data_IF_386288430875
#
_entry.id   IF_386288430875
#
_cell.length_a   1.000
_cell.length_b   1.000
_cell.length_c   1.000
_cell.angle_alpha   90.00
_cell.angle_beta   90.00
_cell.angle_gamma   90.00
#
_symmetry.space_group_name_H-M   'P 1'
#
loop_
_entity.id
_entity.type
_entity.pdbx_description
1 polymer ?
#
# COMPACT_ATOMS: atom_id res chain seq x y z
N UNK A 1 15.11 32.56 7.78
CA UNK A 1 16.75 32.38 8.13
C UNK A 1 17.62 33.62 8.88
N UNK A 2 18.24 33.63 9.55
CA UNK A 2 19.40 34.65 9.43
C UNK A 2 20.64 34.85 8.76
N UNK A 3 20.51 36.23 8.01
CA UNK A 3 21.29 36.49 6.95
C UNK A 3 22.64 36.78 7.52
N UNK A 4 22.30 37.17 8.99
CA UNK A 4 23.90 37.44 9.94
C UNK A 4 24.84 36.30 10.29
N UNK A 5 25.51 35.87 9.83
CA UNK A 5 26.09 34.59 10.33
C UNK A 5 26.47 34.72 11.61
N UNK A 6 27.35 35.74 12.07
CA UNK A 6 26.88 35.65 13.83
C UNK A 6 26.29 35.67 14.64
N UNK A 7 25.25 35.88 13.97
CA UNK A 7 23.82 36.26 14.89
C UNK A 7 23.29 34.53 14.82
N UNK A 8 23.26 34.03 13.41
CA UNK A 8 22.90 32.77 13.08
C UNK A 8 23.67 31.24 13.94
N UNK A 9 25.08 31.79 14.13
CA UNK A 9 26.15 31.10 14.88
C UNK A 9 25.61 31.48 16.63
N UNK A 10 25.26 32.23 16.97
CA UNK A 10 24.71 32.80 18.26
C UNK A 10 23.44 32.42 18.85
N UNK A 11 22.57 32.22 18.05
CA UNK A 11 21.41 31.77 18.01
C UNK A 11 21.29 30.48 18.00
N UNK A 12 22.01 29.62 16.93
CA UNK A 12 21.93 28.35 16.62
C UNK A 12 22.48 27.76 18.48
N UNK A 13 23.34 28.40 18.89
CA UNK A 13 24.12 27.51 19.92
C UNK A 13 23.00 27.76 21.39
N UNK A 14 22.01 29.11 20.72
CA UNK A 14 21.44 29.29 22.31
C UNK A 14 19.99 28.27 22.08
N UNK A 15 19.43 28.07 20.99
CA UNK A 15 18.73 27.10 20.56
C UNK A 15 18.89 26.04 21.24
N UNK A 16 20.34 24.86 20.49
CA UNK A 16 20.72 23.91 20.93
C UNK A 16 20.83 23.95 22.40
N UNK A 17 21.04 24.60 23.16
CA UNK A 17 21.49 24.84 24.93
C UNK A 17 19.63 24.05 25.30
N UNK A 18 18.79 24.50 25.07
CA UNK A 18 17.62 24.55 24.61
C UNK A 18 16.94 23.00 24.74
N UNK A 19 17.87 22.09 24.14
CA UNK A 19 17.45 21.05 23.34
C UNK A 19 16.16 21.21 21.95
N UNK A 20 16.32 22.49 21.18
CA UNK A 20 15.55 22.61 20.21
C UNK A 20 16.40 22.55 19.04
N UNK A 21 15.80 21.20 18.07
CA UNK A 21 16.77 21.05 16.97
C UNK A 21 16.27 22.27 15.68
N UNK A 22 17.82 22.35 15.33
CA UNK A 22 18.20 23.48 14.73
C UNK A 22 18.35 23.13 13.21
N UNK A 23 18.23 23.88 12.01
CA UNK A 23 18.97 23.57 11.20
C UNK A 23 19.45 25.09 10.71
N UNK A 24 20.49 25.40 10.15
CA UNK A 24 21.37 26.14 9.62
C UNK A 24 21.38 26.35 8.11
N UNK A 25 20.66 26.80 7.45
CA UNK A 25 21.13 27.10 5.79
C UNK A 25 22.68 26.82 5.44
N UNK A 26 22.98 25.93 3.99
CA UNK A 26 24.18 25.91 3.98
C UNK A 26 25.28 25.83 4.67
N UNK A 27 24.88 25.47 6.59
CA UNK A 27 25.94 24.64 7.37
C UNK A 27 25.47 23.69 7.70
N UNK A 28 25.48 22.56 6.65
CA UNK A 28 24.89 20.85 7.16
C UNK A 28 25.59 20.47 8.57
N UNK A 29 26.89 20.95 9.00
CA UNK A 29 27.74 20.60 10.04
C UNK A 29 27.07 21.38 11.11
N UNK A 30 26.04 22.17 10.83
CA UNK A 30 26.23 22.63 12.03
C UNK A 30 23.94 22.15 12.45
N UNK A 31 23.68 21.41 11.35
CA UNK A 31 22.40 21.43 11.68
C UNK A 31 22.32 19.84 12.57
N UNK A 32 21.02 19.52 13.36
CA UNK A 32 20.59 18.73 13.58
C UNK A 32 19.44 17.87 12.75
N UNK A 33 19.01 18.35 11.53
CA UNK A 33 18.04 17.68 10.60
C UNK A 33 18.43 18.21 9.87
N UNK A 34 18.00 17.54 8.41
CA UNK A 34 17.95 17.89 6.93
C UNK A 34 16.06 18.48 6.60
N UNK A 35 16.13 19.40 5.86
CA UNK A 35 15.04 19.69 5.24
C UNK A 35 14.81 18.78 4.35
N UNK A 36 13.77 17.61 3.61
CA UNK A 36 13.10 16.89 2.75
C UNK A 36 12.52 17.50 1.51
N UNK A 37 12.65 17.20 0.72
CA UNK A 37 11.76 18.04 -0.64
C UNK A 37 10.21 17.26 -0.88
N UNK A 38 9.47 18.27 -0.46
CA UNK A 38 7.84 18.07 -0.05
C UNK A 38 7.07 18.04 -1.08
N UNK A 39 6.32 17.32 -1.76
CA UNK A 39 5.41 17.35 -2.56
C UNK A 39 3.83 16.96 -1.29
N UNK A 40 2.99 18.00 -2.09
CA UNK A 40 2.27 18.66 -1.25
C UNK A 40 0.56 18.07 -2.05
N UNK A 41 -0.14 17.52 -1.40
CA UNK A 41 -1.46 17.24 -1.65
C UNK A 41 -2.35 17.40 -0.57
N UNK A 42 -2.17 18.06 -0.08
CA UNK A 42 -2.73 18.56 1.54
C UNK A 42 -4.64 17.80 1.33
N UNK A 43 -4.59 16.63 2.33
CA UNK A 43 -3.74 16.51 3.51
C UNK A 43 -2.84 15.61 3.60
N UNK A 44 -2.56 14.68 1.90
CA UNK A 44 -1.86 14.32 1.97
C UNK A 44 -0.24 14.40 1.53
N UNK A 45 0.99 14.32 2.41
CA UNK A 45 2.27 15.03 2.01
C UNK A 45 3.70 13.87 1.93
N UNK A 46 4.09 14.14 1.45
CA UNK A 46 5.11 12.99 0.63
C UNK A 46 6.74 13.51 0.92
N UNK A 47 7.36 13.43 1.94
CA UNK A 47 8.84 14.22 2.48
C UNK A 47 10.05 13.24 1.77
N UNK A 48 10.52 13.51 0.87
CA UNK A 48 11.54 13.14 -0.10
C UNK A 48 13.31 13.40 0.44
N UNK A 49 13.69 12.91 1.57
CA UNK A 49 14.94 12.97 2.15
C UNK A 49 16.10 11.83 1.21
N UNK A 50 17.57 12.44 1.40
CA UNK A 50 18.65 12.11 1.29
C UNK A 50 19.40 11.75 1.83
N UNK A 51 19.59 12.35 3.59
CA UNK A 51 19.94 12.48 4.80
C UNK A 51 20.51 13.20 4.10
N UNK A 52 20.72 13.90 3.64
CA UNK A 52 21.83 15.42 3.10
C UNK A 52 22.58 14.93 1.90
N UNK A 53 22.92 13.88 1.73
CA UNK A 53 23.79 13.20 0.37
C UNK A 53 23.59 13.70 -1.17
N UNK A 54 22.03 14.57 -1.41
CA UNK A 54 21.79 14.67 -2.48
C UNK A 54 20.89 15.52 -2.54
N UNK A 55 20.24 17.12 -2.43
CA UNK A 55 19.01 17.62 -2.43
C UNK A 55 18.66 17.93 -4.09
N UNK A 56 19.65 17.68 -5.10
CA UNK A 56 19.38 17.79 -6.38
C UNK A 56 18.35 16.39 -6.65
N UNK A 57 18.69 15.63 -5.97
CA UNK A 57 18.53 14.10 -6.73
C UNK A 57 16.48 13.95 -5.58
N UNK A 58 16.74 14.67 -4.72
CA UNK A 58 15.34 14.78 -4.13
C UNK A 58 14.30 15.91 -4.12
N UNK A 59 14.97 17.24 -5.23
CA UNK A 59 14.52 17.59 -6.03
C UNK A 59 13.63 17.33 -7.00
N UNK A 60 14.80 16.62 -8.17
CA UNK A 60 14.43 15.98 -9.13
C UNK A 60 13.27 14.47 -9.08
N UNK A 61 13.26 13.41 -7.84
CA UNK A 61 12.51 12.61 -7.77
C UNK A 61 10.88 13.81 -7.45
N UNK A 62 10.68 14.33 -6.87
CA UNK A 62 9.90 15.14 -6.24
C UNK A 62 8.92 15.84 -7.45
N UNK A 63 9.51 16.46 -8.76
CA UNK A 63 9.02 16.71 -9.83
C UNK A 63 8.66 15.73 -10.50
N UNK A 64 9.16 14.23 -10.98
CA UNK A 64 8.67 13.54 -11.38
C UNK A 64 7.44 12.75 -10.65
N UNK A 65 7.49 12.77 -9.02
CA UNK A 65 6.37 12.21 -8.68
C UNK A 65 4.78 13.36 -8.77
N UNK A 66 5.51 14.62 -8.97
CA UNK A 66 4.10 15.55 -9.08
C UNK A 66 3.17 15.72 -10.18
N UNK A 67 4.15 14.91 -11.23
CA UNK A 67 3.45 14.76 -12.42
C UNK A 67 2.82 13.01 -12.64
N UNK A 68 2.84 12.51 -11.63
CA UNK A 68 2.28 11.30 -11.82
C UNK A 68 1.13 11.41 -10.46
N UNK A 69 1.06 12.12 -9.59
CA UNK A 69 0.67 11.85 -8.29
C UNK A 69 -0.70 12.92 -8.24
N UNK A 70 -1.57 12.74 -8.90
CA UNK A 70 -3.04 13.97 -9.14
C UNK A 70 -3.16 14.81 -7.95
N UNK A 71 -3.46 15.77 -8.30
CA UNK A 71 -3.92 16.65 -7.75
C UNK A 71 -5.39 16.31 -6.65
N UNK A 72 -6.21 15.53 -7.23
CA UNK A 72 -7.04 14.94 -6.42
C UNK A 72 -7.11 14.47 -5.09
N UNK A 73 -5.94 13.61 -5.03
CA UNK A 73 -5.42 12.91 -4.31
C UNK A 73 -5.81 13.11 -3.01
N UNK A 74 -5.88 14.54 -2.36
CA UNK A 74 -6.05 15.27 -1.30
C UNK A 74 -7.44 15.22 -1.15
N UNK A 75 -8.56 15.19 -2.18
CA UNK A 75 -10.12 15.47 -2.10
C UNK A 75 -10.11 13.88 -1.94
N UNK A 76 -9.22 12.88 -1.95
CA UNK A 76 -9.98 11.60 -2.10
C UNK A 76 -9.85 11.25 -0.38
N UNK A 77 -8.44 11.71 0.13
CA UNK A 77 -8.15 11.27 1.88
C UNK A 77 -9.45 11.96 2.92
N UNK A 78 -9.58 13.22 1.56
CA UNK A 78 -10.76 14.16 2.81
C UNK A 78 -12.25 13.26 3.06
N UNK A 79 -12.34 12.68 1.79
CA UNK A 79 -13.51 11.56 1.18
C UNK A 79 -13.53 10.81 1.93
N UNK A 80 -12.38 9.90 2.36
CA UNK A 80 -12.59 8.39 2.78
C UNK A 80 -12.49 9.07 4.34
N UNK A 81 -11.93 9.96 5.21
CA UNK A 81 -12.11 10.95 6.61
C UNK A 81 -13.31 11.05 6.56
N UNK A 82 -14.24 11.38 5.52
CA UNK A 82 -15.65 11.71 5.84
C UNK A 82 -16.43 10.66 6.18
N UNK A 83 -16.32 9.56 5.27
CA UNK A 83 -16.49 7.96 5.23
C UNK A 83 -16.65 7.39 6.69
N UNK A 84 -15.77 7.61 7.42
CA UNK A 84 -14.59 6.84 8.09
C UNK A 84 -16.26 6.52 9.46
N UNK A 85 -17.17 7.09 9.32
CA UNK A 85 -18.06 6.52 10.39
C UNK A 85 -19.05 5.60 9.90
N UNK A 86 -18.96 5.85 8.78
CA UNK A 86 -20.47 4.77 7.82
C UNK A 86 -19.42 3.79 7.21
N UNK A 87 -18.06 3.53 7.28
CA UNK A 87 -17.44 2.10 6.81
C UNK A 87 -17.46 1.38 8.21
N UNK A 88 -17.25 2.54 9.65
CA UNK A 88 -17.57 1.43 10.73
C UNK A 88 -18.62 0.78 11.57
N UNK A 89 -19.95 1.56 10.50
CA UNK A 89 -21.40 0.93 10.41
C UNK A 89 -21.56 -0.40 10.04
N UNK A 90 -21.09 -0.11 8.65
CA UNK A 90 -21.25 -1.20 7.01
C UNK A 90 -20.58 -2.15 7.86
N UNK A 91 -19.42 -2.08 8.05
CA UNK A 91 -18.43 -2.76 8.51
C UNK A 91 -17.47 -2.74 10.00
N UNK A 92 -18.60 -3.67 11.16
CA UNK A 92 -18.00 -3.17 12.30
C UNK A 92 -16.48 -4.45 12.39
N UNK A 93 -16.14 -5.40 11.81
CA UNK A 93 -15.16 -6.13 11.64
C UNK A 93 -13.68 -5.05 11.33
N UNK A 94 -13.07 -4.81 11.95
CA UNK A 94 -11.62 -4.35 11.89
C UNK A 94 -11.14 -4.90 10.52
N UNK A 95 -10.64 -6.20 10.34
CA UNK A 95 -10.16 -6.66 9.31
C UNK A 95 -10.98 -6.80 8.22
N UNK A 96 -12.29 -7.44 8.17
CA UNK A 96 -12.87 -7.07 6.89
C UNK A 96 -13.16 -5.56 6.19
N UNK A 97 -13.10 -4.35 7.42
CA UNK A 97 -13.03 -3.09 7.12
C UNK A 97 -11.79 -2.64 6.08
N UNK A 98 -10.40 -3.66 6.90
CA UNK A 98 -9.46 -3.23 6.12
C UNK A 98 -9.27 -3.84 5.00
N UNK A 99 -9.45 -5.06 4.61
CA UNK A 99 -9.64 -6.11 3.28
C UNK A 99 -10.18 -5.10 2.22
N UNK A 100 -11.80 -4.62 2.58
CA UNK A 100 -12.77 -3.70 1.82
C UNK A 100 -11.98 -2.42 1.10
N UNK A 101 -11.34 -1.55 1.96
CA UNK A 101 -10.56 -0.64 1.72
C UNK A 101 -9.22 -0.81 0.74
N UNK A 102 -8.58 -1.87 1.55
CA UNK A 102 -7.38 -2.30 0.63
C UNK A 102 -7.39 -2.42 -0.83
N UNK A 103 -8.52 -3.46 -1.17
CA UNK A 103 -9.33 -3.86 -2.00
C UNK A 103 -9.80 -2.83 -2.85
N UNK A 104 -10.10 -1.87 -2.23
CA UNK A 104 -10.55 -0.04 -2.71
C UNK A 104 -9.40 0.58 -3.34
N UNK A 105 -8.34 1.04 -2.82
CA UNK A 105 -7.19 1.39 -2.83
C UNK A 105 -6.03 0.95 -3.57
N UNK A 106 -6.08 -0.25 -4.19
CA UNK A 106 -5.29 -1.25 -5.07
C UNK A 106 -5.48 -0.66 -6.27
N UNK A 107 -4.06 -0.73 -7.00
CA UNK A 107 -4.16 -0.58 -8.59
C UNK A 107 -5.65 -0.77 -9.54
N UNK A 108 -6.47 0.03 -10.00
CA UNK A 108 -6.91 -0.35 -10.64
C UNK A 108 -8.39 -0.93 -10.04
N UNK A 109 -8.46 -0.35 -8.78
CA UNK A 109 -9.16 -0.68 -7.75
C UNK A 109 -10.41 0.69 -7.77
N UNK A 110 -12.01 -0.22 -7.55
CA UNK A 110 -12.52 1.63 -7.26
C UNK A 110 -12.12 2.91 -7.10
N UNK A 111 -11.25 2.74 -6.41
CA UNK A 111 -10.75 4.40 -5.43
C UNK A 111 -8.97 4.46 -5.90
N UNK A 112 -8.72 3.59 -6.55
CA UNK A 112 -7.47 3.91 -6.91
C UNK A 112 -7.08 5.27 -6.89
N UNK A 113 -5.49 5.53 -6.16
CA UNK A 113 -5.19 7.14 -5.79
C UNK A 113 -5.30 7.65 -6.78
N UNK A 114 -4.54 7.16 -8.17
CA UNK A 114 -4.09 7.40 -9.16
C UNK A 114 -4.95 8.14 -10.68
N UNK A 115 -6.33 7.24 -10.12
CA UNK A 115 -7.40 8.02 -10.68
C UNK A 115 -7.66 9.51 -10.05
N UNK A 116 -8.24 10.38 -11.33
CA UNK A 116 -8.47 11.92 -10.66
C UNK A 116 -9.78 11.65 -10.35
N UNK A 117 -10.54 10.66 -10.80
CA UNK A 117 -12.20 10.50 -10.22
C UNK A 117 -12.54 10.03 -8.94
N UNK A 118 -11.73 9.47 -8.56
CA UNK A 118 -11.55 8.45 -7.59
C UNK A 118 -12.09 9.10 -6.12
N UNK A 119 -12.11 10.09 -5.67
CA UNK A 119 -12.39 11.17 -4.55
C UNK A 119 -14.36 10.70 -4.88
N UNK A 120 -14.61 11.22 -5.79
CA UNK A 120 -16.00 11.68 -6.49
C UNK A 120 -16.82 10.41 -6.56
N UNK A 121 -15.95 8.66 -6.54
CA UNK A 121 -16.46 7.56 -6.59
C UNK A 121 -16.56 6.88 -5.39
N UNK A 122 -16.20 7.31 -3.82
CA UNK A 122 -15.95 7.38 -2.60
C UNK A 122 -17.32 6.61 -1.63
N UNK A 123 -18.32 7.68 -2.68
CA UNK A 123 -19.65 7.63 -1.56
C UNK A 123 -20.68 6.00 -2.35
N UNK A 124 -20.34 6.37 -3.83
CA UNK A 124 -20.80 5.22 -4.49
C UNK A 124 -20.49 4.10 -4.36
N UNK A 125 -19.16 3.98 -4.18
CA UNK A 125 -18.84 2.74 -3.41
C UNK A 125 -18.76 2.25 -2.54
N UNK A 126 -19.20 3.43 -1.14
CA UNK A 126 -19.36 2.97 -0.15
C UNK A 126 -20.88 2.49 -0.13
N UNK A 127 -22.07 3.06 -0.77
CA UNK A 127 -23.42 2.48 -0.66
C UNK A 127 -23.59 0.77 -1.27
N UNK A 128 -22.47 1.03 -2.84
CA UNK A 128 -22.50 -0.20 -3.28
C UNK A 128 -21.58 -1.16 -3.42
N UNK A 129 -20.70 -0.99 -2.65
CA UNK A 129 -20.28 -2.46 -1.33
C UNK A 129 -21.06 -3.45 -1.01
N UNK A 130 -21.77 -3.71 -1.64
CA UNK A 130 -22.86 -5.37 -1.10
C UNK A 130 -21.01 -5.88 -1.65
N UNK A 131 -21.42 -6.52 -0.37
CA UNK A 131 -19.54 -7.34 -0.22
C UNK A 131 -19.76 -8.45 -1.12
N UNK A 132 -19.67 -8.56 -2.55
CA UNK A 132 -18.81 -9.48 -2.92
C UNK A 132 -18.03 -8.92 -3.38
N UNK A 133 -17.08 -9.29 -2.22
CA UNK A 133 -15.09 -9.79 -2.40
C UNK A 133 -16.05 -10.63 -3.37
N UNK A 134 -15.22 -10.58 -5.01
CA UNK A 134 -15.63 -11.33 -5.69
C UNK A 134 -13.54 -11.76 -5.36
N UNK A 135 -13.53 -13.06 -5.00
CA UNK A 135 -12.78 -13.68 -4.48
C UNK A 135 -11.18 -13.34 -5.21
N UNK A 136 -10.03 -13.18 -4.79
CA UNK A 136 -9.47 -12.93 -6.40
C UNK A 136 -9.04 -14.17 -6.27
N UNK A 137 -9.50 -14.96 -7.40
CA UNK A 137 -9.55 -16.54 -7.86
C UNK A 137 -8.92 -16.72 -9.27
N UNK A 138 -7.65 -17.56 -8.52
CA UNK A 138 -7.13 -17.77 -9.92
C UNK A 138 -7.49 -18.91 -10.19
N UNK A 139 -7.32 -19.70 -11.29
CA UNK A 139 -7.86 -21.19 -11.66
C UNK A 139 -6.69 -21.37 -12.58
N UNK A 140 -5.07 -22.73 -12.63
CA UNK A 140 -5.14 -22.43 -13.22
C UNK A 140 -4.63 -24.50 -12.99
N UNK A 141 -4.19 -25.30 -14.28
CA UNK A 141 -3.89 -26.78 -14.52
C UNK A 141 -2.41 -26.84 -14.21
N UNK A 142 -2.00 -27.89 -13.35
CA UNK A 142 -1.18 -28.21 -13.29
C UNK A 142 0.01 -29.18 -14.71
N UNK A 143 0.48 -29.19 -14.63
CA UNK A 143 1.20 -29.72 -16.14
C UNK A 143 1.98 -30.97 -15.54
N UNK A 144 2.26 -30.73 -14.46
CA UNK A 144 3.32 -31.86 -13.74
C UNK A 144 3.05 -32.24 -12.40
N UNK A 145 3.39 -33.04 -11.70
CA UNK A 145 3.74 -33.24 -10.05
C UNK A 145 4.81 -32.90 -9.14
N UNK A 146 6.11 -32.33 -10.55
CA UNK A 146 7.15 -31.77 -9.99
C UNK A 146 7.03 -29.94 -9.20
N UNK A 147 7.07 -29.85 -8.12
CA UNK A 147 6.86 -28.29 -7.58
C UNK A 147 8.04 -27.35 -8.52
N UNK A 148 9.16 -28.28 -9.14
CA UNK A 148 9.86 -27.07 -9.84
C UNK A 148 9.37 -26.91 -11.18
N UNK A 149 8.60 -27.17 -11.69
CA UNK A 149 7.61 -26.90 -13.35
C UNK A 149 6.76 -25.81 -12.92
N UNK A 150 6.41 -25.78 -11.52
CA UNK A 150 6.07 -24.47 -11.19
C UNK A 150 6.31 -23.00 -11.85
N UNK A 151 5.81 -22.30 -13.05
CA UNK A 151 5.94 -21.12 -13.23
C UNK A 151 6.21 -20.31 -12.16
N UNK A 152 6.76 -19.03 -12.29
CA UNK A 152 7.73 -18.07 -10.95
C UNK A 152 5.68 -17.71 -10.79
N UNK A 153 5.20 -16.72 -11.76
CA UNK A 153 3.34 -16.52 -10.99
C UNK A 153 2.74 -17.65 -10.24
N UNK A 154 2.95 -19.13 -10.92
CA UNK A 154 2.06 -19.86 -9.73
C UNK A 154 2.38 -19.96 -8.45
N UNK A 155 4.03 -20.13 -8.18
CA UNK A 155 4.73 -19.92 -6.91
C UNK A 155 4.56 -19.39 -6.05
N UNK A 156 4.54 -17.98 -6.49
CA UNK A 156 4.29 -16.83 -6.50
C UNK A 156 3.02 -16.70 -5.51
N UNK A 157 1.49 -17.17 -6.22
CA UNK A 157 0.27 -17.16 -6.24
C UNK A 157 0.34 -18.20 -4.74
N UNK A 158 0.64 -19.81 -4.79
CA UNK A 158 0.38 -20.21 -3.47
C UNK A 158 1.39 -19.64 -2.60
N UNK A 159 2.39 -18.78 -2.60
CA UNK A 159 2.98 -18.92 -0.95
C UNK A 159 2.06 -17.46 -0.63
N UNK A 160 1.16 -17.07 -1.42
CA UNK A 160 0.33 -15.98 -0.66
C UNK A 160 -1.04 -16.30 -0.69
N UNK A 161 -1.38 -17.12 -0.87
CA UNK A 161 -3.09 -17.75 -0.56
C UNK A 161 -3.50 -18.07 0.39
N UNK A 162 -4.74 -17.89 0.54
CA UNK A 162 -5.62 -17.55 1.57
C UNK A 162 -6.12 -19.09 2.01
N UNK A 163 -6.60 -19.29 0.78
CA UNK A 163 -7.41 -20.60 0.54
C UNK A 163 -6.33 -21.38 -0.55
N UNK A 164 -7.02 -22.53 -0.44
CA UNK A 164 -6.40 -23.16 -2.11
C UNK A 164 -7.73 -24.39 -2.05
N UNK A 165 -8.14 -24.21 -3.03
CA UNK A 165 -8.92 -25.13 -3.96
C UNK A 165 -8.46 -26.67 -4.39
N UNK A 166 -8.31 -27.69 -4.30
CA UNK A 166 -7.43 -28.53 -4.91
C UNK A 166 -8.16 -29.73 -5.21
N UNK A 167 -7.61 -30.76 -6.61
CA UNK A 167 -8.24 -31.55 -6.91
C UNK A 167 -7.66 -32.76 -5.76
N UNK A 168 -8.49 -33.95 -6.12
CA UNK A 168 -7.33 -34.99 -5.17
C UNK A 168 -6.12 -35.54 -5.87
N UNK A 169 -5.91 -35.47 -6.66
CA UNK A 169 -4.92 -35.97 -8.12
C UNK A 169 -3.38 -34.52 -7.71
N UNK A 170 -3.93 -34.08 -6.93
CA UNK A 170 -3.00 -32.87 -6.57
C UNK A 170 -1.70 -33.27 -6.13
N UNK A 171 -0.15 -33.14 -6.28
CA UNK A 171 0.60 -33.84 -5.49
C UNK A 171 0.78 -33.13 -4.08
N UNK A 172 1.01 -33.88 -3.13
CA UNK A 172 1.67 -33.14 -1.47
C UNK A 172 2.48 -32.24 -2.19
N UNK A 173 3.78 -32.38 -2.49
CA UNK A 173 4.94 -31.55 -2.81
C UNK A 173 4.71 -29.88 -3.70
N UNK A 174 3.20 -30.26 -4.09
CA UNK A 174 3.29 -28.92 -4.54
C UNK A 174 2.06 -28.39 -3.54
N UNK A 175 1.51 -28.88 -2.85
CA UNK A 175 0.48 -28.79 -1.33
C UNK A 175 1.64 -27.81 -0.56
N UNK A 176 3.10 -28.41 -0.35
CA UNK A 176 3.94 -28.09 0.16
C UNK A 176 4.47 -26.68 -0.04
N UNK A 177 4.04 -26.25 -1.05
CA UNK A 177 4.68 -24.60 -1.49
C UNK A 177 3.81 -23.61 -1.80
N UNK A 178 2.41 -24.21 -0.70
CA UNK A 178 1.33 -23.35 -0.35
C UNK A 178 1.91 -22.68 0.93
N UNK A 179 1.32 -21.20 1.23
CA UNK A 179 1.26 -20.44 2.49
C UNK A 179 1.06 -22.00 3.84
N UNK A 180 1.64 -21.22 4.81
CA UNK A 180 1.40 -22.69 5.71
C UNK A 180 0.40 -22.57 6.54
N UNK A 181 -0.18 -21.51 6.76
CA UNK A 181 -1.87 -20.98 7.36
C UNK A 181 -2.94 -21.19 5.88
N UNK A 182 -2.56 -21.63 4.85
CA UNK A 182 -4.05 -20.98 4.07
C UNK A 182 -4.89 -22.30 4.21
N UNK A 183 -5.74 -22.12 4.05
CA UNK A 183 -6.89 -22.95 4.41
C UNK A 183 -7.03 -23.91 3.07
N UNK A 184 -7.32 -25.03 3.55
CA UNK A 184 -7.05 -26.36 2.52
C UNK A 184 -8.33 -27.11 2.12
N UNK A 185 -9.21 -26.53 1.13
CA UNK A 185 -10.01 -27.55 0.44
C UNK A 185 -10.43 -28.59 -0.59
N UNK A 186 -10.56 -29.75 -0.86
CA UNK A 186 -10.65 -30.53 -1.96
C UNK A 186 -12.16 -30.46 -2.67
N UNK A 187 -11.66 -29.93 -4.00
CA UNK A 187 -12.89 -30.17 -4.72
C UNK A 187 -13.96 -31.11 -5.22
N UNK A 188 -14.80 -31.16 -5.60
CA UNK A 188 -15.70 -29.58 -5.28
C UNK A 188 -15.71 -29.31 -3.78
N UNK A 189 -15.49 -27.50 -3.92
CA UNK A 189 -16.24 -26.71 -2.61
C UNK A 189 -16.71 -25.81 -3.11
N UNK A 190 -18.34 -25.37 -2.22
CA UNK A 190 -18.91 -24.67 -2.64
C UNK A 190 -19.50 -23.82 -0.96
N UNK A 191 -18.59 -24.19 -0.27
CA UNK A 191 -17.86 -23.11 0.80
C UNK A 191 -17.80 -22.00 0.85
N UNK A 192 -18.20 -20.58 1.56
CA UNK A 192 -17.37 -19.10 1.70
C UNK A 192 -16.01 -19.29 1.41
N UNK A 193 -15.57 -18.62 0.85
CA UNK A 193 -14.09 -18.35 0.72
C UNK A 193 -13.36 -16.93 0.85
N UNK A 194 -12.30 -16.49 1.81
CA UNK A 194 -12.45 -15.28 1.91
C UNK A 194 -10.76 -15.01 1.65
N UNK A 195 -10.24 -13.86 1.19
CA UNK A 195 -9.25 -13.34 0.80
C UNK A 195 -8.86 -14.37 -0.53
N UNK A 196 -7.38 -14.19 -0.86
CA UNK A 196 -6.87 -15.26 -2.27
C UNK A 196 -6.89 -16.28 -2.28
N UNK A 197 -7.95 -16.66 -3.06
CA UNK A 197 -8.63 -18.17 -3.48
C UNK A 197 -7.47 -18.66 -4.86
N UNK A 198 -6.41 -19.92 -4.46
CA UNK A 198 -6.26 -20.42 -5.90
C UNK A 198 -6.37 -21.70 -6.14
N UNK A 199 -7.53 -21.93 -7.20
CA UNK A 199 -7.85 -23.37 -7.70
C UNK A 199 -6.95 -24.07 -8.42
N UNK A 200 -6.15 -25.26 -7.87
CA UNK A 200 -5.69 -26.49 -8.40
C UNK A 200 -5.91 -27.67 -9.32
N UNK A 201 -6.21 -27.57 -10.50
CA UNK A 201 -6.80 -28.65 -11.05
C UNK A 201 -5.54 -29.48 -11.71
N UNK A 202 -5.95 -30.58 -12.00
CA UNK A 202 -5.07 -31.76 -12.47
C UNK A 202 -5.59 -32.10 -14.09
N UNK A 203 -5.16 -31.91 -14.92
CA UNK A 203 -4.99 -32.21 -16.45
C UNK A 203 -4.73 -33.41 -16.33
#
# INVERSE_FOLDING_TARGET
>A
ALEDARAAEAAMLRLKRRGILVNVVDRPELCDFTTPSILDRDPLLIAIGTGGASAGLAKHLRLRLEQIIPQSLGALAQALFSAREALRARFPDAAERRRVIDAALQAGGPLDPLQEDSAERVQEWLDGADAACTPDRHSFTLVSDDPDDLTLRQARLLGKADVILHDRKVAQAILARVRADAVRHVLPYDGPSEGLVVELRRG
#
